data_IF_316955886387
#
_entry.id   IF_316955886387
#
_cell.length_a   1.000
_cell.length_b   1.000
_cell.length_c   1.000
_cell.angle_alpha   90.00
_cell.angle_beta   90.00
_cell.angle_gamma   90.00
#
_symmetry.space_group_name_H-M   'P 1'
#
loop_
_entity.id
_entity.type
_entity.pdbx_description
1 polymer ?
#
# COMPACT_ATOMS: atom_id res chain seq x y z
N UNK A 1 -3.42 16.21 -20.27
CA UNK A 1 -3.35 18.01 -20.25
C UNK A 1 -4.34 18.72 -21.08
N UNK A 2 -5.02 18.21 -22.20
CA UNK A 2 -5.76 18.02 -23.05
C UNK A 2 -6.80 19.11 -22.16
N UNK A 3 -7.77 17.58 -21.43
CA UNK A 3 -8.97 17.93 -20.47
C UNK A 3 -8.84 18.91 -19.72
N UNK A 4 -7.58 19.22 -18.94
CA UNK A 4 -7.30 20.37 -18.74
C UNK A 4 -7.89 21.78 -19.02
N UNK A 5 -7.82 21.66 -19.83
CA UNK A 5 -7.63 22.92 -20.96
C UNK A 5 -8.84 23.17 -21.46
N UNK A 6 -9.60 22.12 -21.78
CA UNK A 6 -10.86 21.87 -21.41
C UNK A 6 -11.67 22.73 -20.61
N UNK A 7 -11.95 21.73 -19.53
CA UNK A 7 -12.44 22.54 -18.31
C UNK A 7 -11.88 23.71 -17.93
N UNK A 8 -10.64 24.77 -18.02
CA UNK A 8 -10.45 25.45 -17.54
C UNK A 8 -11.01 26.97 -18.71
N UNK A 9 -11.01 26.70 -20.13
CA UNK A 9 -11.89 27.20 -20.91
C UNK A 9 -13.13 27.49 -20.21
N UNK A 10 -13.60 26.43 -19.93
CA UNK A 10 -15.08 25.99 -19.70
C UNK A 10 -15.62 27.01 -18.41
N UNK A 11 -14.26 26.46 -17.26
CA UNK A 11 -14.66 27.53 -16.19
C UNK A 11 -14.47 28.74 -16.47
N UNK A 12 -13.89 29.65 -17.13
CA UNK A 12 -13.70 30.27 -17.53
C UNK A 12 -15.05 31.22 -18.22
N UNK A 13 -15.44 30.29 -19.30
CA UNK A 13 -17.07 30.62 -20.04
C UNK A 13 -18.26 30.73 -18.76
N UNK A 14 -17.91 29.85 -17.78
CA UNK A 14 -19.01 29.83 -16.16
C UNK A 14 -18.90 31.22 -15.90
N UNK A 15 -17.81 31.53 -15.65
CA UNK A 15 -17.18 32.92 -15.01
C UNK A 15 -17.64 34.15 -15.44
N UNK A 16 -17.52 33.91 -16.68
CA UNK A 16 -18.12 35.40 -17.51
C UNK A 16 -19.98 35.21 -17.56
N UNK A 17 -20.36 34.14 -17.73
CA UNK A 17 -21.76 34.03 -17.77
C UNK A 17 -22.23 34.57 -16.48
N UNK A 18 -21.30 34.16 -15.41
CA UNK A 18 -22.06 34.96 -14.15
C UNK A 18 -22.00 33.67 -13.16
N UNK A 19 -21.11 32.65 -13.28
CA UNK A 19 -21.50 31.52 -12.24
C UNK A 19 -19.69 31.23 -11.64
N UNK A 20 -19.69 31.87 -11.21
CA UNK A 20 -18.35 31.45 -10.45
C UNK A 20 -18.01 30.57 -9.24
N UNK A 21 -19.23 30.25 -8.67
CA UNK A 21 -19.02 28.59 -7.75
C UNK A 21 -18.96 27.49 -8.16
N UNK A 22 -19.36 27.66 -9.34
CA UNK A 22 -19.69 26.36 -10.47
C UNK A 22 -18.35 25.26 -10.96
N UNK A 23 -17.99 24.39 -10.68
CA UNK A 23 -16.92 23.92 -11.31
C UNK A 23 -17.18 22.55 -12.42
N UNK A 24 -17.22 22.65 -13.90
CA UNK A 24 -17.58 21.74 -14.58
C UNK A 24 -16.29 20.52 -15.12
N UNK A 25 -17.39 19.75 -14.95
CA UNK A 25 -16.79 17.94 -15.45
C UNK A 25 -16.72 18.05 -16.67
N UNK A 26 -15.47 17.71 -17.74
CA UNK A 26 -15.32 17.36 -18.48
C UNK A 26 -14.88 16.01 -18.67
N UNK A 27 -15.96 14.88 -18.77
CA UNK A 27 -15.54 13.52 -18.88
C UNK A 27 -15.04 12.95 -20.18
N UNK A 28 -14.29 11.97 -20.65
CA UNK A 28 -14.69 11.43 -22.19
C UNK A 28 -15.50 10.21 -22.39
N UNK A 29 -15.96 10.72 -23.69
CA UNK A 29 -17.04 9.88 -24.27
C UNK A 29 -16.17 8.22 -24.34
N UNK A 30 -17.43 7.27 -24.13
CA UNK A 30 -17.01 5.99 -24.70
C UNK A 30 -17.93 5.97 -26.27
N UNK A 31 -18.27 7.18 -26.87
CA UNK A 31 -18.79 6.94 -28.46
C UNK A 31 -18.37 8.18 -28.90
N UNK A 32 -17.70 7.67 -29.86
CA UNK A 32 -16.40 8.64 -30.77
C UNK A 32 -17.61 9.62 -31.67
N UNK A 33 -18.97 9.62 -32.02
CA UNK A 33 -19.81 10.42 -32.57
C UNK A 33 -20.11 11.54 -31.68
N UNK A 34 -20.16 11.39 -30.41
CA UNK A 34 -19.93 12.67 -30.11
C UNK A 34 -18.82 13.84 -29.38
N UNK A 35 -17.36 13.11 -30.03
CA UNK A 35 -16.85 14.07 -29.98
C UNK A 35 -15.46 12.91 -29.27
N UNK A 36 -14.79 13.90 -28.11
CA UNK A 36 -14.14 13.21 -27.49
C UNK A 36 -13.96 13.35 -25.90
N UNK A 37 -14.76 14.14 -25.60
CA UNK A 37 -15.22 14.67 -24.53
C UNK A 37 -16.44 15.53 -24.45
N UNK A 38 -17.12 15.54 -23.39
CA UNK A 38 -18.28 16.29 -23.29
C UNK A 38 -18.32 16.91 -21.72
N UNK A 39 -19.40 17.84 -21.97
CA UNK A 39 -20.10 18.70 -20.21
C UNK A 39 -21.38 18.34 -20.14
N UNK A 40 -22.26 18.13 -19.30
CA UNK A 40 -23.59 18.67 -19.24
C UNK A 40 -23.59 19.11 -18.42
N UNK A 41 -22.88 20.16 -17.95
CA UNK A 41 -23.18 21.43 -17.22
C UNK A 41 -24.07 22.65 -17.66
N UNK A 42 -24.73 22.59 -18.85
CA UNK A 42 -25.60 23.38 -19.15
C UNK A 42 -26.94 22.99 -18.68
N UNK A 43 -26.95 21.24 -18.48
CA UNK A 43 -28.14 20.73 -17.60
C UNK A 43 -28.18 21.28 -16.28
N UNK A 44 -27.47 21.22 -15.73
CA UNK A 44 -26.92 21.72 -14.28
C UNK A 44 -27.10 22.90 -14.03
N UNK A 45 -27.26 24.12 -14.75
CA UNK A 45 -27.09 25.19 -14.67
C UNK A 45 -28.95 25.60 -14.76
N UNK A 46 -29.21 24.64 -16.49
CA UNK A 46 -30.85 25.11 -16.32
C UNK A 46 -32.06 25.09 -15.44
N UNK A 47 -32.19 25.52 -14.79
CA UNK A 47 -33.78 25.01 -13.27
C UNK A 47 -35.04 24.80 -13.52
N UNK A 48 -35.43 23.81 -12.97
CA UNK A 48 -36.60 23.75 -13.80
C UNK A 48 -37.86 25.04 -14.02
N UNK A 49 -37.78 26.12 -13.00
CA UNK A 49 -38.49 26.75 -12.63
C UNK A 49 -37.68 28.59 -13.47
N UNK A 50 -36.75 28.40 -14.55
CA UNK A 50 -36.04 29.52 -15.29
C UNK A 50 -36.61 29.24 -16.68
N UNK A 51 -36.97 30.78 -17.08
CA UNK A 51 -37.09 30.89 -18.74
C UNK A 51 -35.84 30.21 -19.20
N UNK A 52 -34.64 30.02 -18.57
CA UNK A 52 -33.88 29.83 -19.97
C UNK A 52 -33.98 28.40 -20.05
N UNK A 53 -33.56 27.66 -21.29
CA UNK A 53 -33.53 26.53 -22.14
C UNK A 53 -32.26 26.12 -21.91
N UNK A 54 -32.05 25.00 -21.62
CA UNK A 54 -30.60 24.33 -21.30
C UNK A 54 -29.67 24.08 -22.97
N UNK A 55 -30.52 24.23 -23.71
CA UNK A 55 -29.99 24.30 -25.06
C UNK A 55 -29.55 25.77 -25.37
N UNK A 56 -30.19 27.51 -24.76
CA UNK A 56 -29.77 28.03 -25.09
C UNK A 56 -28.10 28.66 -24.31
N UNK A 57 -28.30 28.51 -22.92
CA UNK A 57 -27.19 27.86 -21.97
C UNK A 57 -26.15 27.59 -22.59
N UNK A 58 -26.25 26.16 -23.00
CA UNK A 58 -24.99 25.29 -23.82
C UNK A 58 -24.62 26.09 -24.98
N UNK A 59 -25.51 27.02 -25.97
CA UNK A 59 -25.03 27.71 -26.71
C UNK A 59 -24.18 29.24 -26.53
N UNK A 60 -24.70 29.62 -25.30
CA UNK A 60 -23.99 30.59 -24.85
C UNK A 60 -22.78 30.91 -24.17
N UNK A 61 -22.46 29.58 -23.28
CA UNK A 61 -21.52 28.78 -22.86
C UNK A 61 -20.27 28.53 -24.51
N UNK A 62 -20.94 27.75 -25.29
CA UNK A 62 -20.04 27.39 -26.34
C UNK A 62 -19.59 28.69 -27.01
N UNK A 63 -20.59 29.84 -27.08
CA UNK A 63 -19.80 30.90 -28.02
C UNK A 63 -19.06 31.57 -26.82
N UNK A 64 -18.51 31.57 -25.92
CA UNK A 64 -17.34 31.61 -24.73
C UNK A 64 -16.65 31.52 -25.19
N UNK A 65 -16.08 29.45 -25.38
CA UNK A 65 -15.33 29.33 -25.24
C UNK A 65 -14.22 30.05 -26.62
N UNK A 66 -12.95 30.03 -26.69
CA UNK A 66 -11.97 30.31 -27.56
C UNK A 66 -12.21 29.39 -28.51
N UNK A 67 -12.33 30.70 -29.51
CA UNK A 67 -12.17 30.04 -31.25
C UNK A 67 -10.47 29.27 -31.55
N UNK A 68 -10.07 28.14 -31.08
CA UNK A 68 -9.17 27.39 -31.00
C UNK A 68 -8.81 25.91 -32.13
N UNK A 69 -9.81 25.89 -33.19
CA UNK A 69 -9.55 25.10 -34.12
C UNK A 69 -8.50 24.05 -34.22
N UNK A 70 -7.62 24.47 -34.02
CA UNK A 70 -5.87 24.31 -34.00
C UNK A 70 -6.19 23.08 -33.14
N UNK A 71 -6.90 23.01 -31.26
CA UNK A 71 -6.34 22.54 -30.65
C UNK A 71 -7.69 21.69 -30.47
N UNK A 72 -8.95 22.20 -30.24
CA UNK A 72 -10.47 21.25 -30.59
C UNK A 72 -11.33 22.12 -31.27
N UNK A 73 -12.36 21.70 -31.09
CA UNK A 73 -13.91 22.49 -31.62
C UNK A 73 -15.10 21.93 -30.69
N UNK A 74 -15.75 22.74 -30.38
CA UNK A 74 -16.85 22.40 -29.37
C UNK A 74 -18.35 22.88 -30.55
N UNK A 75 -19.44 21.73 -30.16
CA UNK A 75 -20.57 21.76 -30.43
C UNK A 75 -21.62 21.22 -29.63
N UNK A 76 -22.84 21.91 -29.43
CA UNK A 76 -24.01 21.72 -28.66
C UNK A 76 -25.19 20.37 -29.64
N UNK A 77 -25.00 19.74 -28.51
CA UNK A 77 -25.63 18.13 -28.84
C UNK A 77 -27.15 18.69 -28.50
N UNK A 78 -28.35 18.05 -29.27
CA UNK A 78 -29.59 18.07 -29.01
C UNK A 78 -29.76 17.77 -27.72
N UNK A 79 -29.43 17.12 -27.01
CA UNK A 79 -29.83 16.62 -25.29
C UNK A 79 -28.79 18.23 -24.39
N UNK A 80 -28.30 19.14 -25.12
CA UNK A 80 -27.92 20.40 -24.12
C UNK A 80 -26.33 20.09 -23.79
N UNK A 81 -25.82 19.04 -24.20
CA UNK A 81 -24.47 18.67 -23.94
C UNK A 81 -23.62 19.61 -24.74
N UNK A 82 -22.36 20.17 -24.21
CA UNK A 82 -21.32 20.72 -24.82
C UNK A 82 -20.26 19.44 -25.00
N UNK A 83 -19.91 18.69 -26.74
CA UNK A 83 -19.08 18.19 -26.62
C UNK A 83 -18.13 18.89 -27.79
N UNK A 84 -16.80 18.01 -27.21
CA UNK A 84 -15.76 18.87 -27.73
C UNK A 84 -15.03 17.86 -28.49
N UNK A 85 -14.58 18.41 -29.51
CA UNK A 85 -13.81 16.81 -30.47
C UNK A 85 -11.96 17.63 -30.49
N UNK A 86 -11.19 17.02 -30.58
CA UNK A 86 -10.07 17.47 -30.66
C UNK A 86 -9.61 17.28 -32.10
N UNK A 87 -8.69 18.55 -32.35
CA UNK A 87 -7.99 18.39 -33.69
C UNK A 87 -7.41 17.56 -33.87
N UNK A 88 -7.08 16.80 -34.85
CA UNK A 88 -6.33 15.71 -35.43
C UNK A 88 -4.82 16.44 -35.70
N UNK A 89 -4.77 17.59 -35.77
CA UNK A 89 -3.22 18.25 -35.89
C UNK A 89 -2.64 18.31 -34.53
N UNK A 90 -3.79 18.83 -33.49
CA UNK A 90 -3.28 18.61 -32.19
C UNK A 90 -2.30 17.32 -31.65
N UNK A 91 -3.80 16.60 -32.12
CA UNK A 91 -2.64 14.78 -31.78
C UNK A 91 -1.45 14.15 -32.35
N UNK A 92 -1.75 14.60 -33.88
CA UNK A 92 -0.42 14.54 -34.44
C UNK A 92 0.66 15.26 -33.99
N UNK A 93 0.75 16.73 -33.45
CA UNK A 93 1.77 17.48 -33.00
C UNK A 93 1.94 16.86 -31.44
N UNK A 94 1.62 15.99 -30.68
CA UNK A 94 1.62 14.99 -29.59
C UNK A 94 2.96 14.08 -30.13
N UNK A 95 2.89 13.49 -30.91
CA UNK A 95 3.72 12.38 -31.63
C UNK A 95 4.75 13.12 -31.29
N UNK A 96 5.45 14.49 -32.21
CA UNK A 96 6.63 15.42 -32.42
C UNK A 96 7.58 15.21 -30.58
N UNK A 97 6.08 15.54 -29.71
CA UNK A 97 6.55 15.96 -27.81
C UNK A 97 6.54 14.85 -27.51
N UNK A 98 6.52 13.33 -27.88
CA UNK A 98 6.37 12.31 -26.93
C UNK A 98 8.11 11.65 -27.30
N UNK A 99 8.71 12.21 -28.67
CA UNK A 99 9.39 11.56 -28.99
C UNK A 99 10.63 12.49 -28.87
N UNK A 100 10.30 14.22 -28.76
CA UNK A 100 11.28 15.03 -28.27
C UNK A 100 11.62 14.27 -26.47
N UNK A 101 10.45 14.05 -25.56
CA UNK A 101 10.50 13.64 -24.59
C UNK A 101 11.50 12.09 -23.76
N UNK A 102 10.82 11.37 -25.31
CA UNK A 102 11.66 9.87 -24.86
C UNK A 102 11.32 9.78 -23.48
N UNK A 103 12.17 9.32 -22.84
CA UNK A 103 11.91 8.20 -21.27
C UNK A 103 11.12 9.32 -20.17
N UNK A 104 11.24 10.37 -20.53
CA UNK A 104 10.69 11.07 -19.64
C UNK A 104 9.26 11.86 -20.04
N UNK A 105 8.95 11.19 -20.70
CA UNK A 105 7.32 11.82 -21.10
C UNK A 105 6.02 11.54 -20.43
N UNK A 106 5.60 12.11 -19.75
CA UNK A 106 4.61 11.95 -18.82
C UNK A 106 4.98 12.28 -17.35
N UNK A 107 6.31 12.58 -17.44
CA UNK A 107 7.24 13.05 -16.18
C UNK A 107 6.85 14.30 -15.26
N UNK A 108 6.20 13.95 -14.14
CA UNK A 108 5.87 15.15 -13.21
C UNK A 108 6.74 15.48 -12.69
N UNK A 109 6.75 16.65 -12.14
CA UNK A 109 7.65 17.91 -11.15
C UNK A 109 6.94 18.14 -9.56
N UNK A 110 5.78 17.08 -9.74
CA UNK A 110 4.82 17.50 -8.26
C UNK A 110 5.42 17.07 -7.06
N UNK A 111 6.60 16.36 -7.06
CA UNK A 111 7.57 15.43 -5.95
C UNK A 111 8.52 16.02 -6.13
N UNK A 112 9.03 17.63 -6.81
CA UNK A 112 10.49 18.08 -6.60
C UNK A 112 10.80 18.52 -4.88
N UNK A 113 11.60 18.19 -4.72
CA UNK A 113 12.29 18.71 -3.06
C UNK A 113 11.17 17.84 -1.84
N UNK A 114 10.29 16.80 -2.35
CA UNK A 114 9.42 16.17 -1.73
C UNK A 114 10.01 14.79 -1.68
N UNK A 115 9.83 13.86 -0.14
CA UNK A 115 10.33 12.81 0.01
C UNK A 115 8.95 11.75 0.08
N UNK A 116 9.29 10.48 -0.61
CA UNK A 116 8.34 9.18 -0.14
C UNK A 116 8.85 8.31 0.93
N UNK A 117 8.05 7.96 1.47
CA UNK A 117 8.75 5.97 1.76
C UNK A 117 7.57 5.54 1.91
N UNK A 118 8.00 4.23 1.10
CA UNK A 118 7.07 3.28 0.62
C UNK A 118 6.83 1.77 1.45
N UNK A 119 6.33 1.58 2.24
CA UNK A 119 6.85 0.11 3.06
C UNK A 119 5.58 -1.09 2.11
N UNK A 120 5.98 -2.12 1.98
CA UNK A 120 5.68 -3.04 1.50
C UNK A 120 6.19 -4.31 1.91
N UNK A 121 5.32 -5.22 0.85
CA UNK A 121 5.79 -7.28 1.40
C UNK A 121 5.92 -6.95 3.02
N UNK A 122 6.33 -6.68 3.69
CA UNK A 122 6.34 -6.75 5.00
C UNK A 122 5.99 -8.11 5.71
N UNK A 123 6.54 -9.09 4.86
CA UNK A 123 5.85 -10.72 4.97
C UNK A 123 6.48 -11.41 6.58
N UNK A 124 6.15 -11.79 7.25
CA UNK A 124 7.03 -12.28 8.98
C UNK A 124 7.32 -13.20 8.14
N UNK A 125 8.90 -13.88 8.67
CA UNK A 125 9.57 -14.63 8.50
C UNK A 125 9.54 -15.84 8.82
N UNK A 126 8.07 -16.37 8.89
CA UNK A 126 8.06 -17.52 9.95
C UNK A 126 7.38 -18.65 8.45
N UNK A 127 7.42 -18.29 7.79
CA UNK A 127 7.51 -19.14 6.28
C UNK A 127 7.74 -18.80 5.41
N UNK A 128 7.88 -19.45 3.97
CA UNK A 128 8.23 -18.70 2.51
C UNK A 128 7.51 -17.79 2.08
N UNK A 129 7.49 -16.57 1.10
CA UNK A 129 6.90 -15.49 1.09
C UNK A 129 5.46 -16.17 -0.13
N UNK A 130 4.37 -16.10 0.64
CA UNK A 130 3.31 -16.63 0.01
C UNK A 130 2.50 -15.44 -1.19
N UNK A 131 2.35 -16.10 -2.29
CA UNK A 131 1.76 -15.47 -3.11
C UNK A 131 0.79 -14.54 -3.35
N UNK A 132 -0.19 -14.40 -2.14
CA UNK A 132 -1.05 -13.63 -1.62
C UNK A 132 0.10 -12.13 -0.90
N UNK A 133 0.98 -12.49 -0.07
CA UNK A 133 1.89 -11.21 0.31
C UNK A 133 2.54 -11.03 -0.99
N UNK A 134 3.05 -11.74 -1.36
CA UNK A 134 3.89 -11.40 -2.86
C UNK A 134 3.50 -10.55 -3.70
N UNK A 135 1.97 -10.14 -3.43
CA UNK A 135 1.19 -8.92 -4.29
C UNK A 135 1.55 -8.03 -3.94
N UNK A 136 1.47 -7.55 -2.64
CA UNK A 136 2.00 -6.53 -1.91
C UNK A 136 3.15 -5.89 -2.71
N UNK A 137 3.98 -6.67 -3.14
CA UNK A 137 5.92 -6.47 -3.86
C UNK A 137 5.37 -5.42 -5.22
N UNK A 138 4.79 -6.13 -5.83
CA UNK A 138 4.43 -5.04 -7.60
C UNK A 138 3.77 -4.11 -7.34
N UNK A 139 2.93 -3.83 -6.33
CA UNK A 139 1.83 -2.94 -6.43
C UNK A 139 2.88 -1.66 -5.27
N UNK A 140 3.66 -1.65 -4.15
CA UNK A 140 4.48 -1.06 -3.42
C UNK A 140 5.61 -0.32 -4.46
N UNK A 141 6.31 -1.16 -5.06
CA UNK A 141 7.59 -1.31 -5.80
C UNK A 141 6.74 0.04 -7.22
N UNK A 142 5.63 -0.41 -7.80
CA UNK A 142 5.36 0.42 -8.80
C UNK A 142 4.54 1.65 -8.18
N UNK A 143 4.47 1.56 -7.06
CA UNK A 143 3.93 3.32 -6.38
C UNK A 143 4.88 4.09 -6.37
N UNK A 144 6.10 3.29 -5.93
CA UNK A 144 7.27 3.93 -5.90
C UNK A 144 8.26 4.17 -7.08
N UNK A 145 7.57 3.67 -8.33
CA UNK A 145 9.00 3.70 -9.47
C UNK A 145 7.81 5.29 -10.08
N UNK A 146 6.47 5.35 -9.89
CA UNK A 146 5.70 6.14 -10.09
C UNK A 146 6.00 7.46 -9.52
N UNK A 147 6.17 7.55 -7.96
CA UNK A 147 6.19 8.72 -7.48
C UNK A 147 7.62 8.99 -7.56
N UNK A 148 8.52 8.27 -7.95
CA UNK A 148 9.95 8.66 -8.49
C UNK A 148 9.87 9.52 -9.67
N UNK A 149 9.25 8.86 -11.02
CA UNK A 149 9.19 9.47 -11.99
C UNK A 149 8.45 10.98 -11.57
N UNK A 150 7.02 11.12 -10.83
CA UNK A 150 6.62 12.20 -10.12
C UNK A 150 7.69 12.95 -9.38
N UNK A 151 9.38 13.10 -9.24
CA UNK A 151 10.09 13.79 -9.03
C UNK A 151 10.46 13.43 -7.74
N UNK A 152 9.78 12.49 -6.50
CA UNK A 152 9.92 12.37 -5.67
C UNK A 152 11.09 11.60 -5.00
N UNK A 153 11.68 12.02 -3.97
CA UNK A 153 13.33 11.33 -3.36
C UNK A 153 12.33 9.91 -2.97
N UNK A 154 12.17 8.38 -3.57
CA UNK A 154 11.18 8.10 -2.71
C UNK A 154 12.49 6.63 -1.77
N UNK A 155 12.30 6.30 -0.83
CA UNK A 155 12.47 4.99 -0.09
C UNK A 155 11.69 3.79 0.04
N UNK A 156 11.81 2.31 -0.26
CA UNK A 156 11.21 1.35 -0.76
C UNK A 156 11.93 0.61 0.93
N UNK A 157 10.63 0.56 2.10
CA UNK A 157 10.80 -0.34 3.55
C UNK A 157 10.39 -1.73 3.80
N UNK A 158 11.20 -2.46 4.14
CA UNK A 158 10.86 -3.87 4.24
C UNK A 158 10.68 -3.55 5.84
N UNK A 159 9.72 -3.83 7.01
CA UNK A 159 9.45 -4.47 8.18
C UNK A 159 9.52 -5.52 8.06
N UNK A 160 10.63 -6.17 9.46
CA UNK A 160 10.82 -7.86 9.64
C UNK A 160 10.33 -7.74 11.14
N UNK A 161 9.39 -8.99 10.80
CA UNK A 161 8.86 -8.82 12.33
C UNK A 161 10.04 -10.23 13.08
N UNK A 162 10.36 -9.67 13.18
CA UNK A 162 11.73 -10.93 13.91
C UNK A 162 11.09 -11.53 15.43
N UNK A 163 10.29 -10.97 16.10
CA UNK A 163 10.16 -11.33 17.31
C UNK A 163 8.04 -11.92 17.27
N UNK A 164 8.22 -12.07 18.44
CA UNK A 164 6.74 -12.75 18.88
C UNK A 164 6.80 -14.02 18.86
N UNK A 165 5.34 -14.86 19.00
CA UNK A 165 4.97 -16.43 19.50
C UNK A 165 4.90 -16.95 18.46
N UNK A 166 4.89 -15.94 17.01
CA UNK A 166 4.88 -16.93 15.95
C UNK A 166 6.89 -17.51 15.59
N UNK A 167 7.57 -16.79 15.84
CA UNK A 167 8.92 -17.36 15.88
C UNK A 167 9.26 -17.92 17.01
N UNK A 168 8.69 -17.96 17.96
CA UNK A 168 8.82 -19.60 18.84
C UNK A 168 8.08 -20.31 18.92
N UNK A 169 7.21 -20.42 17.91
CA UNK A 169 6.46 -21.17 17.44
C UNK A 169 6.97 -22.16 16.69
N UNK A 170 7.75 -21.29 15.65
CA UNK A 170 8.77 -21.91 14.44
C UNK A 170 10.08 -22.35 14.92
N UNK A 171 10.24 -21.77 16.14
CA UNK A 171 11.78 -22.55 17.13
C UNK A 171 11.39 -23.39 17.43
N UNK A 172 10.38 -24.02 18.12
CA UNK A 172 9.85 -25.09 18.60
C UNK A 172 9.65 -26.55 17.69
N UNK A 173 9.21 -25.85 16.43
CA UNK A 173 8.65 -26.85 15.45
C UNK A 173 10.38 -27.46 14.77
N UNK A 174 11.32 -26.34 14.23
CA UNK A 174 12.50 -26.69 14.21
C UNK A 174 13.42 -27.65 14.77
N UNK A 175 13.23 -26.79 16.43
CA UNK A 175 14.12 -27.55 17.34
C UNK A 175 14.01 -29.11 16.90
N UNK A 176 12.25 -29.64 17.51
CA UNK A 176 11.77 -30.79 16.87
C UNK A 176 12.41 -31.78 16.20
N UNK A 177 11.97 -31.08 14.79
CA UNK A 177 12.63 -31.57 13.47
C UNK A 177 14.44 -31.70 13.21
N UNK A 178 14.81 -30.64 14.38
CA UNK A 178 15.98 -31.34 13.92
C UNK A 178 16.84 -31.77 15.21
N UNK A 179 15.84 -32.95 15.85
CA UNK A 179 16.07 -33.72 16.88
C UNK A 179 17.00 -33.11 17.88
N UNK A 180 16.42 -31.83 18.44
CA UNK A 180 17.41 -30.73 19.43
C UNK A 180 16.44 -30.74 20.98
N UNK A 181 15.13 -31.02 20.60
CA UNK A 181 14.23 -31.33 21.73
C UNK A 181 13.43 -32.53 21.58
N UNK A 182 12.52 -33.45 22.48
CA UNK A 182 11.85 -34.04 22.32
C UNK A 182 10.54 -33.34 22.47
N UNK A 183 9.14 -33.76 21.89
CA UNK A 183 8.15 -33.22 21.80
C UNK A 183 6.95 -33.70 21.21
N UNK A 184 5.50 -34.36 21.05
CA UNK A 184 4.84 -34.37 19.77
C UNK A 184 4.74 -33.99 18.71
N UNK A 185 4.94 -34.07 17.31
CA UNK A 185 5.04 -33.31 16.23
C UNK A 185 3.43 -33.42 16.33
N UNK A 186 2.34 -33.77 16.88
CA UNK A 186 0.96 -33.47 16.45
C UNK A 186 0.51 -31.60 16.84
N UNK A 187 1.65 -31.18 18.28
CA UNK A 187 1.48 -30.09 19.10
C UNK A 187 2.26 -29.28 17.92
N UNK A 188 2.87 -28.98 17.33
CA UNK A 188 3.91 -28.33 15.88
C UNK A 188 2.89 -27.69 15.24
N UNK A 189 2.66 -25.79 15.14
CA UNK A 189 2.28 -25.04 15.14
C UNK A 189 1.99 -25.12 13.02
N UNK A 190 3.98 -25.52 12.52
CA UNK A 190 4.17 -25.56 11.28
C UNK A 190 4.17 -26.87 10.54
N UNK A 191 3.43 -27.22 10.10
CA UNK A 191 3.60 -28.43 9.33
C UNK A 191 4.14 -28.65 7.60
N UNK A 192 5.14 -27.46 7.04
CA UNK A 192 5.23 -27.24 5.64
C UNK A 192 6.54 -27.98 5.70
N UNK A 193 6.53 -28.42 4.33
CA UNK A 193 7.20 -29.33 3.95
C UNK A 193 8.90 -28.41 4.05
N UNK A 194 8.90 -27.11 3.70
CA UNK A 194 9.71 -26.47 3.91
C UNK A 194 10.95 -26.50 5.79
N UNK A 195 9.98 -27.20 6.54
CA UNK A 195 10.56 -26.85 7.57
C UNK A 195 11.26 -27.60 7.93
N UNK A 196 11.24 -28.96 7.18
CA UNK A 196 12.23 -30.04 7.22
C UNK A 196 13.58 -30.05 6.72
N UNK A 197 13.62 -29.11 5.62
CA UNK A 197 15.30 -28.67 5.02
C UNK A 197 15.30 -27.18 6.07
N UNK A 198 14.65 -26.58 6.53
CA UNK A 198 15.04 -25.52 7.56
C UNK A 198 15.87 -26.04 8.46
N UNK A 199 15.04 -27.14 9.17
CA UNK A 199 15.66 -27.83 10.57
C UNK A 199 16.87 -28.44 10.37
N UNK A 200 17.42 -28.96 9.22
CA UNK A 200 18.81 -29.18 8.65
C UNK A 200 19.54 -28.10 8.87
N UNK A 201 19.15 -26.84 8.41
CA UNK A 201 20.08 -25.70 8.18
C UNK A 201 20.22 -25.17 9.60
N UNK A 202 19.20 -25.08 10.65
CA UNK A 202 19.53 -24.67 11.87
C UNK A 202 20.00 -25.73 12.63
N UNK A 203 19.80 -27.09 12.32
CA UNK A 203 20.78 -28.01 13.22
C UNK A 203 22.40 -27.72 12.90
N UNK A 204 22.94 -27.68 11.74
CA UNK A 204 23.88 -26.80 11.22
C UNK A 204 24.68 -25.91 12.04
N UNK A 205 23.61 -24.83 11.92
CA UNK A 205 24.18 -23.69 12.74
C UNK A 205 23.99 -23.81 14.31
N UNK A 206 23.23 -24.44 14.83
CA UNK A 206 23.46 -23.86 16.15
C UNK A 206 24.51 -25.33 16.68
N UNK A 207 24.86 -26.58 16.12
CA UNK A 207 25.66 -27.66 16.42
C UNK A 207 25.49 -28.16 17.70
N UNK A 208 25.87 -28.65 18.49
CA UNK A 208 25.93 -28.83 19.67
C UNK A 208 25.12 -28.34 20.61
N UNK A 209 23.53 -28.62 21.28
CA UNK A 209 22.93 -28.09 22.39
C UNK A 209 23.35 -28.03 23.64
N UNK A 210 24.69 -28.43 24.04
CA UNK A 210 24.96 -28.71 25.61
C UNK A 210 24.33 -28.50 26.39
N UNK A 211 24.52 -27.76 27.50
CA UNK A 211 23.55 -27.55 29.05
C UNK A 211 22.30 -26.49 28.32
N UNK A 212 22.07 -26.44 27.05
CA UNK A 212 21.02 -25.15 26.96
C UNK A 212 19.69 -26.05 27.74
N UNK A 213 18.80 -25.46 28.14
CA UNK A 213 17.65 -25.25 28.63
C UNK A 213 16.62 -25.54 27.32
N UNK A 214 15.85 -25.91 27.31
CA UNK A 214 14.30 -26.37 26.26
C UNK A 214 14.54 -25.06 25.29
N UNK A 215 14.03 -24.20 26.12
CA UNK A 215 13.53 -22.96 25.65
C UNK A 215 14.44 -22.19 25.11
N UNK A 216 15.67 -22.22 25.58
CA UNK A 216 16.77 -21.73 24.97
C UNK A 216 16.95 -22.53 24.08
N UNK A 217 16.93 -23.25 23.31
CA UNK A 217 17.13 -24.34 22.20
C UNK A 217 15.73 -24.03 21.16
N UNK A 218 14.62 -23.43 21.67
CA UNK A 218 13.78 -23.23 21.51
C UNK A 218 14.04 -22.03 20.17
N UNK A 219 14.16 -20.91 21.30
CA UNK A 219 14.31 -19.22 21.03
C UNK A 219 15.72 -18.96 19.92
N UNK A 220 16.65 -19.89 20.06
CA UNK A 220 17.66 -19.72 19.13
C UNK A 220 17.61 -20.95 17.87
N UNK A 221 16.46 -21.39 17.82
CA UNK A 221 16.01 -21.88 16.55
C UNK A 221 15.26 -21.30 16.02
N UNK A 222 14.42 -20.66 16.69
CA UNK A 222 13.45 -19.49 16.13
C UNK A 222 14.24 -18.55 15.33
N UNK A 223 15.60 -17.74 16.06
CA UNK A 223 16.58 -16.76 15.46
C UNK A 223 17.02 -17.01 14.18
N UNK A 224 17.58 -18.33 14.08
CA UNK A 224 18.37 -18.75 13.13
C UNK A 224 16.80 -19.06 12.15
N UNK A 225 16.14 -19.56 12.17
CA UNK A 225 15.19 -20.55 11.15
C UNK A 225 14.45 -18.82 10.45
N UNK A 226 14.25 -17.82 11.59
CA UNK A 226 13.70 -16.65 10.85
C UNK A 226 14.90 -15.84 9.93
N UNK A 227 15.78 -16.12 10.71
CA UNK A 227 16.93 -14.81 9.60
C UNK A 227 17.43 -16.21 8.17
N UNK A 228 17.14 -17.25 8.07
CA UNK A 228 17.24 -18.01 6.49
C UNK A 228 15.90 -17.27 5.83
N UNK A 229 14.57 -17.43 6.41
CA UNK A 229 13.62 -17.64 5.78
C UNK A 229 13.72 -16.02 5.16
N UNK A 230 13.98 -15.23 6.34
CA UNK A 230 14.33 -13.59 5.79
C UNK A 230 15.21 -13.03 4.92
N UNK A 231 15.97 -14.21 4.66
CA UNK A 231 17.27 -14.35 3.84
C UNK A 231 16.50 -14.32 2.59
N UNK A 232 15.85 -15.56 2.14
CA UNK A 232 14.82 -15.73 0.97
C UNK A 232 13.95 -15.57 0.68
N UNK A 233 13.13 -14.46 1.48
CA UNK A 233 12.10 -13.54 1.04
C UNK A 233 12.95 -12.33 0.29
N UNK A 234 13.80 -11.85 1.19
CA UNK A 234 14.67 -11.10 -0.12
C UNK A 234 15.38 -11.30 -1.23
N UNK A 235 15.57 -12.80 -1.04
CA UNK A 235 16.15 -13.39 -2.83
C UNK A 235 14.84 -13.26 -3.54
N UNK A 236 13.88 -13.81 -2.85
CA UNK A 236 12.51 -13.92 -3.69
C UNK A 236 11.93 -11.98 -4.47
N UNK A 237 11.96 -11.14 -3.56
CA UNK A 237 11.81 -10.03 -4.08
C UNK A 237 12.83 -9.01 -4.67
N UNK A 238 13.67 -9.88 -5.09
CA UNK A 238 15.39 -9.45 -5.64
C UNK A 238 14.57 -9.67 -7.11
N UNK A 239 14.79 -11.33 -7.38
CA UNK A 239 14.53 -11.87 -7.77
C UNK A 239 12.81 -11.19 -9.11
N UNK A 240 11.58 -10.96 -8.26
CA UNK A 240 10.61 -10.24 -8.82
C UNK A 240 10.85 -8.26 -9.06
N UNK A 241 12.55 -8.07 -8.93
CA UNK A 241 13.00 -7.13 -9.30
C UNK A 241 12.64 -5.58 -8.06
N UNK A 242 12.59 -6.09 -7.14
CA UNK A 242 12.58 -5.77 -5.77
C UNK A 242 13.62 -4.86 -5.05
N UNK A 243 13.50 -3.96 -4.97
CA UNK A 243 14.92 -3.76 -4.21
C UNK A 243 14.66 -2.76 -3.22
N UNK A 244 15.48 -2.96 -1.89
CA UNK A 244 14.62 -1.95 -0.37
C UNK A 244 16.02 -1.37 -0.03
N UNK A 245 15.47 -0.07 -0.03
CA UNK A 245 16.87 1.16 0.93
C UNK A 245 16.85 0.76 2.28
N UNK A 246 15.63 0.56 2.95
CA UNK A 246 15.78 0.58 4.37
C UNK A 246 15.03 -1.10 4.47
N UNK A 247 16.19 -1.62 5.71
CA UNK A 247 15.41 -2.69 6.51
C UNK A 247 14.76 -2.28 7.22
N UNK A 248 14.02 -2.97 8.16
CA UNK A 248 13.39 -2.50 9.52
C UNK A 248 12.83 -3.97 10.54
N UNK A 249 14.30 -4.22 11.53
CA UNK A 249 13.76 -5.27 12.47
C UNK A 249 12.68 -4.94 13.75
N UNK A 250 12.11 -5.72 14.01
CA UNK A 250 10.71 -5.75 15.19
C UNK A 250 11.49 -5.75 16.44
N UNK A 251 12.78 -5.76 16.31
CA UNK A 251 13.29 -6.31 17.68
C UNK A 251 13.93 -5.57 18.31
N UNK A 252 14.40 -4.27 17.34
CA UNK A 252 15.38 -2.93 17.05
C UNK A 252 14.32 -1.67 17.96
N UNK A 253 12.76 -1.52 17.30
CA UNK A 253 11.95 -1.15 17.46
C UNK A 253 11.72 -1.39 19.22
N UNK A 254 11.01 -2.83 19.60
CA UNK A 254 11.02 -3.06 21.10
C UNK A 254 12.01 -2.44 21.68
N UNK A 255 13.24 -2.78 21.58
CA UNK A 255 14.15 -1.48 22.35
C UNK A 255 13.70 -0.11 22.94
N UNK A 256 13.50 0.52 21.62
CA UNK A 256 13.07 1.98 22.03
C UNK A 256 11.62 1.79 22.52
N UNK A 257 10.93 1.19 22.82
CA UNK A 257 9.35 1.12 23.60
C UNK A 257 9.48 2.14 24.45
N UNK A 258 10.28 1.72 26.14
CA UNK A 258 10.45 2.60 27.14
C UNK A 258 10.07 3.84 27.04
N UNK A 259 11.17 4.34 26.16
CA UNK A 259 11.11 5.64 25.92
C UNK A 259 10.50 6.25 24.74
N UNK A 260 9.48 5.70 24.23
CA UNK A 260 8.00 5.90 23.29
C UNK A 260 6.92 5.48 24.04
N UNK A 261 6.90 5.21 25.28
CA UNK A 261 5.80 5.07 25.98
C UNK A 261 6.20 6.11 27.61
N UNK A 262 7.42 6.66 27.80
CA UNK A 262 7.43 7.80 28.59
C UNK A 262 6.86 9.00 28.14
N UNK A 263 6.51 9.25 26.36
CA UNK A 263 6.25 9.98 25.95
C UNK A 263 4.44 10.35 25.58
N UNK A 264 4.42 9.07 25.55
CA UNK A 264 2.68 9.07 25.86
C UNK A 264 2.23 9.08 27.18
N UNK A 265 2.84 8.93 28.03
CA UNK A 265 2.66 8.95 29.49
C UNK A 265 2.55 10.65 29.42
N UNK A 266 3.30 11.27 29.01
CA UNK A 266 3.56 12.55 29.14
C UNK A 266 2.19 13.29 28.65
N UNK A 267 1.67 12.96 27.25
CA UNK A 267 0.61 13.27 26.58
C UNK A 267 -0.49 13.00 27.13
N UNK A 268 -0.61 12.29 28.28
CA UNK A 268 -2.14 11.55 29.22
C UNK A 268 -2.72 10.78 27.77
N UNK A 269 -1.64 10.06 27.07
CA UNK A 269 -2.32 9.02 25.89
C UNK A 269 -2.42 7.64 26.59
N UNK A 270 -2.18 7.60 27.65
CA UNK A 270 -1.50 5.92 28.46
C UNK A 270 -3.14 5.84 29.43
N UNK A 271 -3.75 4.81 29.70
CA UNK A 271 -4.22 4.54 30.84
C UNK A 271 -3.80 3.36 31.77
N UNK A 272 -3.87 3.21 32.68
CA UNK A 272 -3.82 2.01 33.41
C UNK A 272 -5.08 1.53 33.90
N UNK A 273 -5.73 0.30 33.46
CA UNK A 273 -7.04 -0.47 33.33
C UNK A 273 -6.96 -2.01 33.33
N UNK A 274 -7.88 -2.62 34.15
CA UNK A 274 -7.89 -4.13 34.16
C UNK A 274 -6.05 -4.73 34.64
N UNK A 275 -5.28 -4.21 35.00
CA UNK A 275 -4.00 -4.81 34.95
C UNK A 275 -3.39 -4.26 33.88
N UNK A 276 -3.84 -4.13 33.15
CA UNK A 276 -3.36 -3.86 31.57
C UNK A 276 -2.44 -2.00 31.43
N UNK A 277 -1.79 -1.53 30.34
CA UNK A 277 -1.76 -0.55 30.15
C UNK A 277 -2.35 -0.31 28.37
N UNK A 278 -3.41 0.56 28.29
CA UNK A 278 -4.17 0.72 27.20
C UNK A 278 -3.66 2.16 26.69
N UNK A 279 -3.69 2.37 25.69
CA UNK A 279 -3.48 3.56 24.54
C UNK A 279 -4.67 3.66 23.94
N UNK A 280 -5.13 5.41 24.42
CA UNK A 280 -6.77 6.23 24.76
C UNK A 280 -6.42 6.52 23.08
N UNK A 281 -6.82 5.59 21.93
CA UNK A 281 -6.79 6.21 20.65
C UNK A 281 -8.22 7.22 20.52
N UNK A 282 -9.61 6.99 21.76
CA UNK A 282 -10.62 7.60 21.38
C UNK A 282 -10.81 9.21 22.00
N UNK A 283 -9.94 10.08 22.30
CA UNK A 283 -9.89 11.32 22.48
C UNK A 283 -10.39 12.20 20.91
N UNK A 284 -11.15 11.96 20.59
CA UNK A 284 -11.66 13.11 19.44
C UNK A 284 -12.17 12.02 17.80
N UNK A 285 -12.41 10.62 18.85
CA UNK A 285 -12.66 10.04 16.98
C UNK A 285 -13.73 8.99 17.18
N UNK A 286 -13.48 7.96 18.27
CA UNK A 286 -14.08 6.74 18.80
C UNK A 286 -13.80 6.07 19.96
N UNK A 287 -14.46 6.29 20.95
CA UNK A 287 -13.44 5.08 21.97
C UNK A 287 -13.29 3.55 22.13
N UNK A 288 -13.94 3.03 21.01
CA UNK A 288 -14.26 1.89 20.71
C UNK A 288 -12.85 1.17 20.26
N UNK A 289 -11.87 2.38 19.85
CA UNK A 289 -10.38 2.15 19.64
C UNK A 289 -9.39 1.65 20.03
N UNK A 290 -9.63 2.25 21.52
CA UNK A 290 -8.67 1.91 22.51
C UNK A 290 -7.51 0.31 22.43
N UNK A 291 -6.51 0.72 22.60
CA UNK A 291 -5.46 -0.04 22.29
C UNK A 291 -4.48 -1.04 23.57
N UNK A 292 -4.73 -2.15 24.27
CA UNK A 292 -4.06 -2.43 25.00
C UNK A 292 -2.66 -2.40 24.23
N UNK A 293 -1.21 -2.09 25.35
CA UNK A 293 -0.06 -1.91 24.83
C UNK A 293 0.76 -2.53 25.41
N UNK A 294 0.38 -2.48 27.29
CA UNK A 294 1.45 -3.90 27.69
C UNK A 294 0.26 -4.08 28.55
N UNK A 295 0.22 -5.76 28.48
CA UNK A 295 -0.49 -6.51 28.78
C UNK A 295 -0.39 -6.81 30.30
N UNK A 296 -1.01 -8.10 30.83
CA UNK A 296 -1.30 -7.53 32.52
C UNK A 296 0.28 -8.81 33.07
N UNK A 297 0.85 -9.56 31.97
CA UNK A 297 2.02 -10.30 32.48
C UNK A 297 3.12 -9.61 31.92
N UNK A 298 2.87 -7.84 31.70
CA UNK A 298 4.29 -7.04 31.77
C UNK A 298 4.61 -6.98 30.26
N UNK A 299 4.04 -8.05 29.25
CA UNK A 299 4.92 -8.05 27.67
C UNK A 299 4.48 -7.06 26.55
N UNK A 300 4.90 -6.18 25.86
CA UNK A 300 4.02 -5.34 25.11
C UNK A 300 3.27 -6.14 23.95
N UNK A 301 2.36 -5.45 23.37
CA UNK A 301 1.24 -5.96 22.31
C UNK A 301 1.88 -5.48 20.88
N UNK A 302 1.77 -5.95 19.59
CA UNK A 302 2.64 -5.42 18.51
C UNK A 302 2.01 -4.09 18.51
N UNK A 303 0.82 -3.48 18.53
CA UNK A 303 0.70 -2.01 18.24
C UNK A 303 1.77 -1.21 19.17
N UNK A 304 2.36 -1.80 20.41
CA UNK A 304 3.01 -1.18 20.98
C UNK A 304 4.19 -1.02 19.97
N UNK A 305 4.89 -1.55 19.36
CA UNK A 305 5.85 -1.75 18.32
C UNK A 305 5.52 -0.76 17.25
N UNK A 306 4.57 -0.55 16.87
CA UNK A 306 3.70 0.32 16.11
C UNK A 306 3.86 1.63 16.31
N UNK A 307 3.99 1.97 17.87
CA UNK A 307 3.73 3.37 18.38
C UNK A 307 5.19 3.86 17.71
N UNK A 308 6.36 3.02 18.20
CA UNK A 308 7.66 3.89 18.02
C UNK A 308 7.71 3.52 16.52
N UNK A 309 7.20 2.42 15.48
CA UNK A 309 7.70 2.91 14.57
C UNK A 309 7.22 3.64 13.19
N UNK A 310 6.21 4.27 14.00
CA UNK A 310 5.26 5.08 13.05
C UNK A 310 5.45 6.57 13.55
N UNK A 311 6.15 6.72 14.24
CA UNK A 311 6.59 8.15 15.37
C UNK A 311 8.17 7.93 14.86
N UNK A 312 8.76 6.84 14.22
CA UNK A 312 10.51 7.31 13.39
C UNK A 312 9.62 7.54 12.15
N UNK A 313 9.41 7.33 11.79
CA UNK A 313 8.79 7.27 10.44
C UNK A 313 8.65 8.37 9.94
N UNK A 314 7.47 9.01 11.17
CA UNK A 314 7.02 11.22 10.97
C UNK A 314 8.24 11.57 11.35
N UNK A 315 9.33 11.35 12.24
CA UNK A 315 10.20 12.15 13.05
C UNK A 315 11.23 12.16 11.84
N UNK A 316 11.39 10.90 10.91
CA UNK A 316 12.42 10.69 9.12
C UNK A 316 12.01 12.39 8.90
N UNK A 317 11.07 12.98 8.75
CA UNK A 317 10.23 13.80 8.02
C UNK A 317 9.92 13.85 6.42
N UNK A 318 9.45 12.89 6.51
CA UNK A 318 8.64 12.59 5.11
C UNK A 318 7.82 13.00 4.54
N UNK A 319 7.22 13.42 3.64
CA UNK A 319 6.12 14.27 3.01
C UNK A 319 4.93 13.61 2.57
N UNK A 320 5.43 11.93 2.44
CA UNK A 320 4.17 11.03 1.68
C UNK A 320 5.06 9.72 2.28
N UNK A 321 3.96 9.40 3.50
CA UNK A 321 4.39 7.87 3.95
C UNK A 321 3.21 6.98 3.52
N UNK A 322 3.40 5.81 3.17
CA UNK A 322 2.86 4.70 2.65
C UNK A 322 2.86 3.50 3.15
N UNK A 323 1.90 2.98 3.56
CA UNK A 323 2.07 1.12 3.57
C UNK A 323 0.94 0.29 2.69
N UNK A 324 1.56 -0.55 2.39
CA UNK A 324 0.69 -1.31 1.21
C UNK A 324 1.15 -2.67 2.11
N UNK A 325 -0.63 -2.61 2.47
CA UNK A 325 -1.11 -3.99 3.03
C UNK A 325 -2.13 -4.88 2.68
N UNK A 326 -2.39 -6.12 2.77
CA UNK A 326 -3.12 -7.23 2.75
C UNK A 326 -4.71 -6.70 3.25
N UNK A 327 -5.80 -7.07 2.91
CA UNK A 327 -6.97 -6.41 3.24
C UNK A 327 -7.61 -7.21 4.63
N UNK A 328 -6.99 -8.46 5.39
CA UNK A 328 -6.71 -8.76 6.26
C UNK A 328 -6.38 -7.98 7.35
N UNK A 329 -5.62 -6.71 7.27
CA UNK A 329 -5.58 -5.55 7.96
C UNK A 329 -6.00 -4.27 7.80
N UNK A 330 -7.40 -4.10 7.08
CA UNK A 330 -7.80 -3.45 7.08
C UNK A 330 -8.74 -2.78 8.27
N UNK A 331 -8.82 -3.57 9.21
CA UNK A 331 -9.43 -2.95 10.71
C UNK A 331 -8.26 -2.50 12.02
N UNK A 332 -7.09 -2.50 11.05
CA UNK A 332 -5.55 -1.88 11.96
C UNK A 332 -5.13 -0.43 11.16
N UNK A 333 -5.72 -0.02 10.13
CA UNK A 333 -5.70 1.10 9.48
C UNK A 333 -6.40 1.65 10.36
N UNK A 334 -7.19 2.26 10.92
CA UNK A 334 -7.94 3.31 11.47
C UNK A 334 -7.12 3.51 12.75
N UNK A 335 -6.58 2.27 13.60
CA UNK A 335 -5.60 1.68 15.05
C UNK A 335 -4.46 3.52 14.31
N UNK A 336 -4.01 2.67 13.35
CA UNK A 336 -2.75 3.31 12.65
C UNK A 336 -3.05 4.96 12.49
N UNK A 337 -3.76 5.32 11.95
CA UNK A 337 -4.54 6.70 11.86
C UNK A 337 -4.79 7.39 12.81
N UNK A 338 -5.66 6.62 13.66
CA UNK A 338 -5.22 7.54 15.19
C UNK A 338 -4.29 7.36 15.95
N UNK A 339 -3.62 6.86 15.86
CA UNK A 339 -2.37 6.83 16.78
C UNK A 339 -1.28 7.99 16.02
N UNK A 340 -1.22 7.90 14.99
CA UNK A 340 -0.65 9.41 14.02
C UNK A 340 -1.14 10.48 14.61
N UNK A 341 -2.26 10.78 14.65
CA UNK A 341 -3.01 12.19 15.05
C UNK A 341 -2.84 11.84 16.40
N UNK A 342 -2.80 11.24 17.22
CA UNK A 342 -2.95 11.01 18.65
C UNK A 342 -1.24 11.90 19.13
N UNK A 343 -0.18 11.16 18.26
CA UNK A 343 1.38 11.51 18.37
C UNK A 343 1.35 13.43 17.66
N UNK A 344 0.39 13.88 17.26
CA UNK A 344 0.05 15.10 16.74
C UNK A 344 0.72 15.32 15.08
N UNK A 345 0.99 14.15 14.58
CA UNK A 345 1.49 14.38 13.25
C UNK A 345 0.14 14.26 11.77
N UNK A 346 0.44 14.79 10.87
CA UNK A 346 -0.02 14.95 9.64
C UNK A 346 -0.85 14.11 9.41
N UNK A 347 -1.97 13.77 9.36
CA UNK A 347 -2.89 12.36 8.66
C UNK A 347 -2.71 12.69 7.16
N UNK A 348 -2.49 13.94 6.36
CA UNK A 348 -2.32 13.87 4.90
C UNK A 348 -1.25 13.18 4.41
N UNK A 349 -0.34 13.05 5.54
CA UNK A 349 1.08 12.49 4.78
C UNK A 349 0.90 11.00 4.66
N UNK A 350 -0.16 10.34 5.09
CA UNK A 350 0.00 9.06 5.65
C UNK A 350 -1.07 8.43 4.91
N UNK A 351 -0.94 7.07 3.84
CA UNK A 351 -1.50 6.80 2.93
C UNK A 351 -1.57 5.26 3.23
N UNK A 352 -2.67 4.40 3.17
CA UNK A 352 -2.88 2.79 3.80
C UNK A 352 -3.20 2.35 2.23
N UNK A 353 -2.80 1.66 1.50
CA UNK A 353 -3.13 0.91 0.28
C UNK A 353 -3.09 -0.36 0.84
N UNK A 354 -4.86 -0.79 0.72
CA UNK A 354 -5.64 -2.53 0.76
C UNK A 354 -5.24 -3.32 -0.56
N UNK A 355 -4.59 -4.52 -0.82
CA UNK A 355 -4.80 -5.22 -1.65
C UNK A 355 -5.89 -6.51 -1.11
N UNK A 356 -6.53 -7.16 -2.13
CA UNK A 356 -7.05 -8.34 -1.22
C UNK A 356 -6.64 -9.80 -1.94
N UNK A 357 -6.73 -10.56 -1.23
CA UNK A 357 -5.59 -11.62 -1.55
C UNK A 357 -5.97 -12.74 -3.02
N UNK A 358 -4.78 -13.10 -3.19
CA UNK A 358 -4.76 -13.63 -4.41
C UNK A 358 -5.71 -15.25 -4.37
N UNK A 359 -6.04 -15.84 -5.85
CA UNK A 359 -6.49 -17.00 -5.49
C UNK A 359 -5.89 -17.41 -6.55
N UNK A 360 -5.12 -18.84 -6.29
CA UNK A 360 -4.19 -19.47 -7.53
C UNK A 360 -5.69 -20.27 -8.04
N UNK A 361 -5.16 -20.40 -9.62
CA UNK A 361 -5.98 -21.80 -10.43
C UNK A 361 -5.05 -22.67 -11.50
N UNK A 362 -5.22 -23.59 -10.68
CA UNK A 362 -4.78 -24.65 -12.18
C UNK A 362 -5.84 -25.10 -12.70
N UNK A 363 -5.85 -24.65 -14.41
CA UNK A 363 -6.70 -25.08 -15.13
C UNK A 363 -8.12 -24.11 -14.73
N UNK A 364 -9.55 -24.88 -14.55
CA UNK A 364 -10.90 -24.57 -13.87
C UNK A 364 -10.74 -24.18 -12.45
N UNK A 365 -9.76 -25.23 -11.83
CA UNK A 365 -10.12 -25.29 -10.18
C UNK A 365 -9.19 -24.75 -9.83
N UNK A 366 -9.53 -24.20 -8.41
CA UNK A 366 -8.83 -22.97 -7.30
C UNK A 366 -8.14 -24.23 -6.46
N UNK A 367 -6.98 -23.80 -6.42
CA UNK A 367 -6.01 -24.44 -5.38
C UNK A 367 -6.41 -24.21 -4.10
N UNK A 368 -6.59 -24.87 -3.08
CA UNK A 368 -6.63 -24.55 -1.54
C UNK A 368 -5.74 -24.29 -1.22
N UNK A 369 -5.32 -22.98 -0.39
CA UNK A 369 -4.34 -22.50 0.35
C UNK A 369 -4.17 -22.87 2.07
N UNK A 370 -3.67 -23.49 2.58
CA UNK A 370 -3.58 -23.57 3.86
C UNK A 370 -1.86 -23.16 4.61
N UNK A 371 -1.56 -22.30 5.22
CA UNK A 371 -0.67 -22.00 5.63
C UNK A 371 -0.08 -23.36 6.68
N UNK A 372 -0.86 -23.84 7.77
CA UNK A 372 -0.98 -24.81 8.68
C UNK A 372 -0.71 -26.07 8.13
N UNK A 373 -1.18 -26.64 7.20
CA UNK A 373 -1.12 -28.11 6.44
C UNK A 373 -0.02 -28.01 5.39
N UNK A 374 0.68 -26.73 5.01
CA UNK A 374 1.92 -27.10 4.23
C UNK A 374 1.23 -26.62 2.55
N UNK A 375 0.38 -26.90 2.24
CA UNK A 375 -0.75 -26.39 0.94
C UNK A 375 -0.75 -24.80 0.90
N UNK A 376 0.75 -24.11 0.48
CA UNK A 376 0.44 -22.85 -0.15
C UNK A 376 1.35 -23.01 -1.12
N UNK A 377 0.96 -21.62 -2.59
CA UNK A 377 1.89 -21.66 -3.64
C UNK A 377 2.55 -20.50 -3.04
N UNK A 378 3.79 -20.67 -2.82
CA UNK A 378 5.45 -19.73 -2.54
C UNK A 378 5.08 -19.01 -4.10
N UNK A 379 5.66 -17.60 -3.83
CA UNK A 379 6.05 -16.64 -4.73
C UNK A 379 7.20 -16.82 -5.56
N UNK A 380 8.46 -18.06 -5.32
CA UNK A 380 9.55 -18.08 -5.34
C UNK A 380 8.64 -19.57 -6.90
N UNK A 381 7.88 -20.36 -6.49
CA UNK A 381 7.18 -21.52 -7.46
C UNK A 381 6.31 -20.62 -8.91
N UNK A 382 6.00 -19.34 -8.56
CA UNK A 382 4.90 -19.28 -9.38
C UNK A 382 5.98 -18.10 -10.50
N UNK A 383 7.07 -17.37 -9.54
CA UNK A 383 8.18 -16.77 -10.23
C UNK A 383 8.75 -17.72 -11.65
N UNK A 384 9.51 -18.98 -10.72
CA UNK A 384 10.22 -20.47 -11.43
C UNK A 384 9.64 -20.47 -12.81
N UNK A 385 7.80 -20.30 -12.74
CA UNK A 385 6.81 -20.86 -13.78
C UNK A 385 6.74 -19.79 -14.60
N UNK A 386 6.60 -18.41 -14.64
CA UNK A 386 6.26 -17.57 -15.46
C UNK A 386 7.34 -16.33 -15.71
N UNK A 387 8.00 -16.19 -14.76
CA UNK A 387 9.19 -14.97 -14.75
C UNK A 387 8.67 -13.43 -13.96
N UNK A 388 9.55 -13.14 -14.02
CA UNK A 388 9.23 -11.69 -13.56
C UNK A 388 8.04 -10.72 -13.86
N UNK A 389 8.72 -10.87 -15.48
CA UNK A 389 7.65 -9.59 -15.90
C UNK A 389 5.84 -10.09 -16.35
N UNK A 390 5.70 -11.40 -15.95
CA UNK A 390 4.55 -12.10 -16.60
C UNK A 390 3.99 -11.96 -14.76
N UNK A 391 4.80 -12.39 -14.15
CA UNK A 391 4.15 -12.18 -12.18
C UNK A 391 4.27 -10.91 -12.42
N UNK A 392 4.68 -9.80 -12.27
CA UNK A 392 4.62 -8.35 -11.95
C UNK A 392 3.03 -8.26 -12.59
N UNK A 393 2.96 -8.00 -13.88
CA UNK A 393 2.06 -7.67 -14.79
C UNK A 393 0.92 -8.09 -14.29
N UNK A 394 0.72 -9.35 -14.13
CA UNK A 394 -0.89 -9.93 -12.92
C UNK A 394 -0.72 -9.69 -11.47
N UNK A 395 0.16 -9.54 -10.92
CA UNK A 395 0.03 -8.92 -9.37
C UNK A 395 -0.43 -7.37 -9.49
N UNK A 396 -0.67 -6.52 -11.16
CA UNK A 396 -0.63 -5.07 -11.03
C UNK A 396 -2.24 -5.05 -12.19
N UNK A 397 -2.45 -5.79 -13.05
CA UNK A 397 -3.87 -6.13 -13.86
C UNK A 397 -5.06 -5.29 -12.89
N UNK A 398 -5.03 -6.40 -11.82
CA UNK A 398 -6.52 -5.99 -11.07
C UNK A 398 -6.34 -4.90 -9.94
N UNK A 399 -7.41 -3.96 -9.67
CA UNK A 399 -7.00 -3.02 -8.82
C UNK A 399 -7.09 -3.67 -7.19
N UNK A 400 -6.03 -3.23 -6.17
CA UNK A 400 -5.96 -3.54 -5.31
C UNK A 400 -6.45 -4.43 -4.61
#
# INVERSE_FOLDING_TARGET
>A
MIRKVLKDNLKRALEEAGHKDIEPEVPATTDPSFGDYYSSIALKLAKPDSSQKPQEVAKSLQAKLPKNEDIFSASVAPNSFINFKIAEKYLQNQVKEIIEAGPNFGRLEAGYGKKARVEFISANPTGPLHIGNARGGPIGDTIANVLEFAGYKVLREYLNNDRGNQVYELGKTLAVKADLIETSQDELTYKGEYTDELAKKVKKEIGSVGKLKEDQIIKKAGEIGTKLLYKDILNDALDIGIKFDLLVNESDLQKKLPSAFKLLESKNLLIKQDGATWFLLGRGFDETRDAVVVKSDGSYTYFGADIVYHKEKFESGYDLIIDVFGSNTSGHVPKLEALIKALGYDLNKFKAILYQFVRVKRRDEAVKMSKRVGNFVTAREVLDEVGKDAFRYFMLMHDP
#
